data_IF_479169644561
#
_entry.id   IF_479169644561
#
_cell.length_a   1.000
_cell.length_b   1.000
_cell.length_c   1.000
_cell.angle_alpha   90.00
_cell.angle_beta   90.00
_cell.angle_gamma   90.00
#
_symmetry.space_group_name_H-M   'P 1'
#
loop_
_entity.id
_entity.type
_entity.pdbx_description
1 polymer ?
#
# COMPACT_ATOMS: atom_id res chain seq x y z
N UNK A 1 20.63 6.72 -18.74
CA UNK A 1 20.25 7.00 -17.83
C UNK A 1 19.70 7.69 -17.24
N UNK A 2 18.36 7.00 -16.25
CA UNK A 2 17.17 7.25 -16.02
C UNK A 2 17.01 8.73 -15.68
N UNK A 3 15.98 9.01 -16.04
CA UNK A 3 15.53 10.73 -15.57
C UNK A 3 15.41 10.73 -14.31
N UNK A 4 15.98 11.76 -13.24
CA UNK A 4 15.56 11.93 -12.09
C UNK A 4 14.02 11.71 -11.87
N UNK A 5 13.59 12.00 -12.54
CA UNK A 5 12.22 11.84 -12.01
C UNK A 5 11.52 10.06 -11.98
N UNK A 6 11.97 9.56 -12.73
CA UNK A 6 11.52 8.10 -12.92
C UNK A 6 12.21 7.72 -12.14
N UNK A 7 13.59 7.76 -11.47
CA UNK A 7 14.14 7.14 -10.44
C UNK A 7 13.29 7.42 -8.69
N UNK A 8 12.61 8.81 -8.67
CA UNK A 8 12.28 9.13 -7.65
C UNK A 8 11.28 7.91 -7.88
N UNK A 9 10.61 8.05 -8.65
CA UNK A 9 9.42 6.92 -8.72
C UNK A 9 9.48 5.90 -8.33
N UNK A 10 10.58 5.39 -8.88
CA UNK A 10 11.35 4.17 -8.78
C UNK A 10 11.31 3.84 -6.77
N UNK A 11 12.36 4.95 -6.83
CA UNK A 11 12.40 4.59 -5.19
C UNK A 11 11.50 4.53 -4.06
N UNK A 12 10.48 5.77 -4.58
CA UNK A 12 9.29 5.88 -3.75
C UNK A 12 8.23 4.38 -3.79
N UNK A 13 8.46 3.73 -4.95
CA UNK A 13 7.57 2.55 -5.43
C UNK A 13 8.05 1.65 -4.59
N UNK A 14 9.78 1.46 -4.34
CA UNK A 14 10.11 0.36 -4.04
C UNK A 14 10.23 0.59 -1.85
N UNK A 15 10.32 1.76 -1.50
CA UNK A 15 9.70 1.93 -0.34
C UNK A 15 8.29 1.73 0.23
N UNK A 16 6.80 1.60 -0.65
CA UNK A 16 5.77 1.39 -0.41
C UNK A 16 6.03 0.33 -0.15
N UNK A 17 6.30 -0.99 -1.55
CA UNK A 17 7.00 -2.43 -1.75
C UNK A 17 6.92 -2.61 -0.12
N UNK A 18 8.56 -2.30 0.36
CA UNK A 18 8.81 -3.28 1.63
C UNK A 18 8.24 -2.37 2.67
N UNK A 19 7.90 -1.36 3.16
CA UNK A 19 6.69 -1.12 3.89
C UNK A 19 4.80 -2.01 4.08
N UNK A 20 5.25 -2.30 2.62
CA UNK A 20 3.91 -3.55 2.57
C UNK A 20 4.33 -4.82 3.40
N UNK A 21 5.85 -5.25 2.37
CA UNK A 21 6.06 -6.53 3.31
C UNK A 21 6.17 -6.27 4.73
N UNK A 22 6.61 -5.45 5.44
CA UNK A 22 6.81 -5.39 6.83
C UNK A 22 5.81 -4.98 7.24
N UNK A 23 4.88 -4.58 6.70
CA UNK A 23 3.38 -4.89 7.95
C UNK A 23 2.78 -6.56 7.33
N UNK A 24 2.97 -6.74 6.17
CA UNK A 24 2.86 -8.36 5.64
C UNK A 24 2.97 -9.26 7.30
N UNK A 25 4.90 -9.11 7.18
CA UNK A 25 5.19 -10.09 8.45
C UNK A 25 5.53 -9.08 9.70
N UNK A 26 4.57 -8.21 10.26
CA UNK A 26 5.07 -7.70 11.42
C UNK A 26 4.31 -8.34 12.82
N UNK A 27 3.42 -9.29 12.49
CA UNK A 27 2.48 -9.95 13.32
C UNK A 27 1.48 -9.18 13.98
N UNK A 28 1.25 -7.73 13.45
CA UNK A 28 0.27 -6.78 14.02
C UNK A 28 0.62 -5.02 13.75
N UNK A 29 -0.35 -4.19 13.80
CA UNK A 29 -0.21 -2.97 13.59
C UNK A 29 -1.36 -1.99 14.61
N UNK A 30 -1.14 -1.06 15.16
CA UNK A 30 -1.87 -0.25 16.06
C UNK A 30 -1.44 1.50 14.80
N UNK A 31 -2.67 1.90 15.17
CA UNK A 31 -3.09 3.23 14.74
C UNK A 31 -3.50 3.94 15.50
N UNK A 32 -3.11 4.87 15.80
CA UNK A 32 -4.16 5.88 17.52
C UNK A 32 -4.72 7.24 16.33
N UNK A 33 -5.67 7.32 17.38
CA UNK A 33 -6.98 8.10 16.40
C UNK A 33 -7.04 9.27 17.51
N UNK A 34 -7.43 10.53 16.92
CA UNK A 34 -7.19 11.62 17.67
C UNK A 34 -8.69 11.47 18.56
N UNK A 35 -9.17 12.49 19.77
CA UNK A 35 -9.79 12.49 20.70
C UNK A 35 -11.05 11.61 20.30
N UNK A 36 -12.07 11.04 20.96
CA UNK A 36 -11.62 10.24 21.99
C UNK A 36 -10.07 9.15 21.71
N UNK A 37 -9.12 9.01 22.18
CA UNK A 37 -8.06 7.92 21.61
C UNK A 37 -8.96 6.72 21.84
N UNK A 38 -9.28 6.18 20.33
CA UNK A 38 -8.90 5.12 20.00
C UNK A 38 -7.91 4.25 19.27
N UNK A 39 -7.99 3.57 18.94
CA UNK A 39 -6.76 2.72 18.55
C UNK A 39 -7.39 1.34 17.28
N UNK A 40 -7.28 1.63 16.22
CA UNK A 40 -7.09 0.42 15.58
C UNK A 40 -5.98 -0.24 14.92
N UNK A 41 -6.42 -1.89 15.68
CA UNK A 41 -5.71 -2.67 15.54
C UNK A 41 -5.99 -3.47 14.75
N UNK A 42 -4.82 -3.92 13.54
CA UNK A 42 -4.98 -4.68 12.38
C UNK A 42 -4.33 -5.98 12.71
N UNK A 43 -4.81 -6.84 12.06
CA UNK A 43 -4.75 -8.04 12.96
C UNK A 43 -5.36 -9.24 11.66
N UNK A 44 -4.48 -10.18 11.43
CA UNK A 44 -5.27 -11.15 10.52
C UNK A 44 -5.67 -10.42 9.23
N UNK A 45 -6.76 -10.84 8.75
CA UNK A 45 -7.40 -10.05 7.56
C UNK A 45 -6.92 -8.86 7.00
N UNK A 46 -7.46 -7.78 8.25
CA UNK A 46 -7.13 -6.19 8.19
C UNK A 46 -5.82 -5.96 7.86
N UNK A 47 -4.95 -6.59 8.29
CA UNK A 47 -3.47 -6.27 8.47
C UNK A 47 -2.74 -7.32 7.15
N UNK A 48 -3.47 -7.86 6.48
CA UNK A 48 -2.83 -8.35 5.55
C UNK A 48 -3.74 -7.52 4.07
N UNK A 49 -4.64 -7.06 4.32
CA UNK A 49 -5.66 -5.82 3.44
C UNK A 49 -4.45 -5.00 3.98
N UNK A 50 -3.98 -4.04 4.83
CA UNK A 50 -3.47 -3.55 5.18
C UNK A 50 -1.85 -3.51 4.31
N UNK A 51 -1.17 -4.34 4.56
CA UNK A 51 -0.39 -4.29 3.64
C UNK A 51 0.06 -4.65 2.30
N UNK A 52 -1.14 -5.31 1.70
CA UNK A 52 -0.90 -5.83 0.85
C UNK A 52 -1.12 -4.26 -0.03
N UNK A 53 -2.00 -3.41 0.13
CA UNK A 53 -2.54 -1.99 -0.33
C UNK A 53 -1.13 -1.05 -0.62
N UNK A 54 0.07 -0.48 0.39
CA UNK A 54 0.70 -0.25 -0.34
C UNK A 54 2.35 -0.99 -0.96
N UNK A 55 2.09 -2.57 -1.01
CA UNK A 55 2.90 -3.69 -1.92
C UNK A 55 2.32 -3.25 -3.36
N UNK A 56 1.13 -3.71 -3.24
CA UNK A 56 0.68 -3.15 -4.83
C UNK A 56 0.84 -2.06 -5.13
N UNK A 57 0.93 -0.78 -4.86
CA UNK A 57 0.88 0.35 -5.34
C UNK A 57 2.03 0.53 -5.37
N UNK A 58 3.42 -0.30 -4.35
CA UNK A 58 4.69 0.02 -4.62
C UNK A 58 5.44 -0.41 -5.94
N UNK A 59 4.22 -2.04 -6.20
CA UNK A 59 5.09 -2.41 -7.94
C UNK A 59 4.63 -1.83 -8.52
N UNK A 60 3.15 -1.44 -8.90
CA UNK A 60 3.10 -0.92 -9.94
C UNK A 60 3.75 0.53 -10.07
N UNK A 61 3.84 1.70 -9.38
CA UNK A 61 4.81 2.65 -9.45
C UNK A 61 6.31 2.47 -10.12
N UNK A 62 7.14 1.34 -9.50
CA UNK A 62 8.51 0.66 -10.30
C UNK A 62 8.07 0.02 -11.65
N UNK A 63 7.20 -0.47 -11.69
CA UNK A 63 6.92 -0.94 -13.07
C UNK A 63 6.58 0.05 -13.66
N UNK A 64 5.35 1.50 -13.55
CA UNK A 64 5.81 2.50 -14.54
C UNK A 64 7.19 3.27 -14.59
N UNK A 65 7.97 3.51 -13.56
CA UNK A 65 9.06 3.85 -13.33
C UNK A 65 10.07 3.46 -14.41
N UNK A 66 9.99 2.03 -15.10
CA UNK A 66 10.48 1.14 -15.83
C UNK A 66 10.02 1.02 -16.89
N UNK A 67 8.94 1.69 -17.34
CA UNK A 67 8.16 1.33 -18.92
C UNK A 67 7.76 0.25 -18.87
N UNK A 68 7.14 -0.92 -18.09
CA UNK A 68 7.12 -1.95 -18.02
C UNK A 68 5.55 -2.34 -17.97
N UNK A 69 5.04 -1.24 -17.06
CA UNK A 69 3.59 -0.64 -17.33
C UNK A 69 3.26 0.60 -17.97
N UNK A 70 1.94 0.98 -17.97
CA UNK A 70 1.69 1.87 -18.95
C UNK A 70 0.42 2.33 -17.48
N UNK A 71 0.35 3.90 -17.85
CA UNK A 71 -0.66 4.40 -16.82
C UNK A 71 -1.89 4.81 -17.55
N UNK A 72 -2.09 4.27 -18.86
CA UNK A 72 -3.49 4.23 -19.42
C UNK A 72 -3.63 2.97 -19.79
N UNK A 73 -3.37 2.29 -19.28
CA UNK A 73 -3.53 0.57 -19.16
C UNK A 73 -5.05 0.22 -18.47
N UNK A 74 -5.86 -0.43 -18.76
CA UNK A 74 -7.32 -0.19 -17.28
C UNK A 74 -6.29 -1.29 -16.83
N UNK A 75 -5.51 -1.87 -16.38
CA UNK A 75 -5.03 -3.06 -15.71
C UNK A 75 -3.77 -2.37 -14.50
N UNK A 76 -3.43 -1.28 -14.63
CA UNK A 76 -2.43 -0.48 -14.04
C UNK A 76 -3.68 0.05 -13.25
N UNK A 77 -4.82 0.51 -13.56
CA UNK A 77 -5.80 1.54 -12.84
C UNK A 77 -6.46 0.69 -12.35
N UNK A 78 -6.94 -0.65 -12.46
CA UNK A 78 -7.65 -1.23 -11.52
C UNK A 78 -6.81 -2.15 -10.42
N UNK A 79 -5.55 -2.58 -10.62
CA UNK A 79 -4.74 -2.83 -9.86
C UNK A 79 -4.26 -1.16 -8.70
N UNK A 80 -4.53 -0.32 -9.06
CA UNK A 80 -4.07 1.19 -8.55
C UNK A 80 -5.80 1.14 -7.60
N UNK A 81 -6.80 0.61 -8.24
CA UNK A 81 -7.95 0.60 -7.24
C UNK A 81 -8.37 -0.38 -6.56
N UNK A 82 -7.92 -1.45 -6.74
CA UNK A 82 -8.09 -2.81 -6.08
C UNK A 82 -7.11 -2.21 -4.81
N UNK A 83 -6.10 -1.75 -4.55
CA UNK A 83 -4.99 -1.57 -3.59
C UNK A 83 -5.90 -0.13 -2.50
N UNK A 84 -6.44 0.76 -3.33
CA UNK A 84 -7.51 1.89 -2.38
C UNK A 84 -8.69 1.02 -1.89
N UNK A 85 -8.86 -0.05 -2.61
CA UNK A 85 -10.08 -0.66 -1.66
C UNK A 85 -9.93 -1.61 -0.93
N UNK A 86 -8.52 -2.45 -1.02
CA UNK A 86 -8.13 -3.10 -0.02
C UNK A 86 -7.65 -1.99 1.43
N UNK A 87 -7.12 -1.23 1.66
CA UNK A 87 -7.12 -0.02 2.15
C UNK A 87 -8.22 0.34 3.03
N UNK A 88 -9.40 0.89 2.50
CA UNK A 88 -10.79 0.85 2.82
C UNK A 88 -11.82 -0.29 3.36
N UNK A 89 -10.95 -1.50 3.30
CA UNK A 89 -11.16 -2.33 3.84
C UNK A 89 -10.80 -2.88 4.93
N UNK A 90 -9.25 -2.48 5.03
CA UNK A 90 -8.70 -3.09 6.05
C UNK A 90 -8.82 -1.91 7.33
N UNK A 91 -9.18 -0.96 7.09
CA UNK A 91 -9.63 0.02 8.30
C UNK A 91 -11.31 -0.34 8.13
N UNK A 92 -12.03 -0.71 7.59
CA UNK A 92 -13.65 -1.24 7.85
C UNK A 92 -13.71 -2.36 9.10
N UNK A 93 -12.48 -3.15 8.67
CA UNK A 93 -12.87 -4.92 9.46
C UNK A 93 -11.30 -4.41 10.61
N UNK A 94 -10.59 -3.32 10.78
CA UNK A 94 -9.89 -3.15 11.53
C UNK A 94 -10.37 -2.64 12.94
N UNK A 95 -10.85 -3.50 14.16
CA UNK A 95 -11.50 -3.31 15.57
C UNK A 95 -10.62 -2.02 16.08
N UNK A 96 -11.69 -1.09 16.39
CA UNK A 96 -11.81 -0.11 17.22
C UNK A 96 -11.61 -0.32 18.58
N UNK A 97 -10.49 -0.68 19.53
CA UNK A 97 -10.12 -0.81 20.93
C UNK A 97 -10.15 1.14 21.13
#
# INVERSE_FOLDING_TARGET
MLRPTLLITYLFGAALAALGLVVLFGGGVALPTREPPRQFVFSGVSLWLLGLSPLIAGLVCMGLARGRLSRESPTTRWALGASMAALGLAFLLAPKA
#
